data_IF_251291064866
#
_entry.id   IF_251291064866
#
_cell.length_a   1.000
_cell.length_b   1.000
_cell.length_c   1.000
_cell.angle_alpha   90.00
_cell.angle_beta   90.00
_cell.angle_gamma   90.00
#
_symmetry.space_group_name_H-M   'P 1'
#
loop_
_entity.id
_entity.type
_entity.pdbx_description
1 polymer ?
#
# COMPACT_ATOMS: atom_id res chain seq x y z
N UNK A 1 53.20 -6.82 16.20
CA UNK A 1 51.94 -6.13 16.01
C UNK A 1 51.28 -6.87 14.15
N UNK A 2 50.52 -7.52 14.62
CA UNK A 2 49.74 -8.09 13.74
C UNK A 2 48.69 -7.32 13.28
N UNK A 3 47.90 -6.82 12.26
CA UNK A 3 46.72 -6.41 11.71
C UNK A 3 45.64 -7.21 11.29
N UNK A 4 44.75 -7.94 12.18
CA UNK A 4 44.06 -8.89 11.06
C UNK A 4 43.26 -8.11 10.83
N UNK A 5 43.15 -7.78 9.42
CA UNK A 5 41.84 -6.94 8.50
C UNK A 5 40.12 -7.96 8.60
N UNK A 6 39.56 -7.71 9.18
CA UNK A 6 37.88 -8.84 9.50
C UNK A 6 37.28 -7.87 8.07
N UNK A 7 36.92 -8.84 7.59
CA UNK A 7 36.30 -8.88 6.44
C UNK A 7 34.85 -8.58 6.62
N UNK A 8 34.03 -7.44 6.09
CA UNK A 8 32.67 -7.13 5.87
C UNK A 8 32.10 -8.38 5.91
N UNK A 9 30.80 -8.65 6.81
CA UNK A 9 29.95 -9.70 6.34
C UNK A 9 29.01 -9.56 5.17
N UNK A 10 28.72 -10.20 4.41
CA UNK A 10 27.64 -10.12 3.16
C UNK A 10 26.22 -10.15 3.64
N UNK A 11 26.05 -9.02 2.41
CA UNK A 11 24.41 -8.85 2.90
C UNK A 11 23.64 -10.53 3.41
N UNK A 12 22.57 -10.33 4.34
CA UNK A 12 22.13 -11.43 4.30
C UNK A 12 20.90 -11.81 3.55
N UNK A 13 20.97 -13.02 2.59
CA UNK A 13 20.15 -13.28 1.56
C UNK A 13 18.66 -12.51 2.01
N UNK A 14 17.74 -11.62 1.31
CA UNK A 14 16.79 -11.14 1.33
C UNK A 14 15.92 -12.23 1.44
N UNK A 15 15.40 -12.68 2.18
CA UNK A 15 13.81 -13.59 2.18
C UNK A 15 12.72 -12.90 1.33
N UNK A 16 12.47 -13.47 0.16
CA UNK A 16 11.02 -12.93 -1.28
C UNK A 16 9.98 -13.58 -0.35
N UNK A 17 9.07 -12.71 0.03
CA UNK A 17 7.79 -13.24 0.70
C UNK A 17 6.99 -13.95 -0.32
N UNK A 18 6.71 -14.84 -0.16
CA UNK A 18 5.24 -15.74 -1.28
C UNK A 18 4.25 -14.50 -2.14
N UNK A 19 3.64 -15.00 -3.16
CA UNK A 19 2.76 -14.30 -3.91
C UNK A 19 2.14 -13.81 -2.83
N UNK A 20 1.42 -12.80 -2.19
CA UNK A 20 0.49 -12.12 -1.36
C UNK A 20 -0.66 -12.07 -2.20
N UNK A 21 -1.51 -13.12 -2.63
CA UNK A 21 -2.68 -13.07 -3.55
C UNK A 21 -3.65 -12.13 -2.69
N UNK A 22 -4.00 -10.80 -2.99
CA UNK A 22 -4.90 -10.19 -2.25
C UNK A 22 -6.06 -10.99 -2.41
N UNK A 23 -6.98 -10.90 -1.24
CA UNK A 23 -7.78 -11.22 -1.66
C UNK A 23 -9.04 -10.37 -2.55
N UNK A 24 -9.75 -10.85 -3.10
CA UNK A 24 -11.37 -9.94 -3.40
C UNK A 24 -11.52 -9.09 -2.78
N UNK A 25 -11.53 -8.01 -2.08
CA UNK A 25 -12.63 -7.43 -1.51
C UNK A 25 -13.66 -7.73 -1.15
N UNK A 26 -14.26 -8.94 -0.62
CA UNK A 26 -15.87 -9.22 -0.35
C UNK A 26 -16.35 -8.10 0.35
N UNK A 27 -17.62 -7.36 -0.72
CA UNK A 27 -17.91 -6.70 -0.07
C UNK A 27 -19.25 -7.17 0.75
N UNK A 28 -19.46 -7.00 2.20
CA UNK A 28 -20.47 -7.42 2.58
C UNK A 28 -21.66 -7.01 2.49
N UNK A 29 -22.61 -6.99 2.00
CA UNK A 29 -23.71 -5.94 2.17
C UNK A 29 -24.53 -6.41 3.68
N UNK A 30 -24.26 -4.92 4.29
CA UNK A 30 -25.30 -4.80 5.71
C UNK A 30 -26.63 -5.67 5.93
N UNK A 31 -26.75 -6.25 6.83
CA UNK A 31 -28.05 -6.70 7.09
C UNK A 31 -29.11 -5.35 6.97
N UNK A 32 -29.98 -5.04 5.98
CA UNK A 32 -31.13 -4.27 6.08
C UNK A 32 -31.90 -4.66 7.22
N UNK A 33 -31.45 -3.72 8.63
CA UNK A 33 -32.39 -4.48 9.74
C UNK A 33 -33.40 -3.33 9.58
N UNK A 34 -34.79 -4.10 9.12
CA UNK A 34 -36.42 -3.72 9.43
C UNK A 34 -36.82 -2.25 10.44
N UNK A 35 -36.53 -1.79 10.19
CA UNK A 35 -36.95 -0.53 11.25
C UNK A 35 -38.18 -0.93 11.92
N UNK A 36 -38.40 -1.95 13.23
CA UNK A 36 -39.92 -1.78 13.71
C UNK A 36 -40.35 -0.75 14.47
N UNK A 37 -41.27 0.01 13.81
CA UNK A 37 -41.83 1.13 14.63
C UNK A 37 -43.19 0.73 15.68
N UNK A 38 -42.38 0.51 17.07
CA UNK A 38 -43.38 0.36 18.49
C UNK A 38 -44.53 1.78 18.42
N UNK A 39 -45.77 1.18 18.64
CA UNK A 39 -46.78 2.89 18.81
C UNK A 39 -46.28 3.20 20.25
N UNK A 40 -45.82 4.01 20.79
CA UNK A 40 -45.55 4.90 21.85
C UNK A 40 -46.57 5.04 23.04
N UNK A 41 -46.80 4.25 23.90
CA UNK A 41 -47.75 5.12 24.97
C UNK A 41 -47.33 6.57 25.60
N UNK A 42 -48.03 7.66 25.95
CA UNK A 42 -47.49 8.90 26.18
C UNK A 42 -46.51 9.21 27.17
N UNK A 43 -45.63 9.39 26.81
CA UNK A 43 -44.43 9.92 27.68
C UNK A 43 -43.79 11.09 27.05
N UNK A 44 -43.12 12.19 27.31
CA UNK A 44 -42.65 13.93 27.54
C UNK A 44 -41.49 13.56 26.51
N UNK A 45 -41.30 14.43 25.19
CA UNK A 45 -39.80 14.16 24.58
C UNK A 45 -39.10 14.47 26.04
N UNK A 46 -37.98 13.68 25.87
CA UNK A 46 -36.65 13.88 26.36
C UNK A 46 -35.66 14.40 24.89
N UNK A 47 -35.05 15.30 25.31
CA UNK A 47 -34.16 15.48 24.09
C UNK A 47 -32.52 14.90 24.41
N UNK A 48 -32.49 13.91 23.72
CA UNK A 48 -31.19 13.42 24.06
C UNK A 48 -30.03 14.39 23.35
N UNK A 49 -28.69 14.33 24.03
CA UNK A 49 -27.61 14.63 23.33
C UNK A 49 -27.31 13.90 21.97
N UNK A 50 -27.51 13.82 21.25
CA UNK A 50 -26.42 13.00 20.36
C UNK A 50 -25.30 13.06 20.41
N UNK A 51 -23.88 12.16 20.48
CA UNK A 51 -22.97 11.87 20.73
C UNK A 51 -22.66 12.48 19.16
N UNK A 52 -21.79 13.82 19.70
CA UNK A 52 -20.68 14.08 18.68
C UNK A 52 -20.27 13.21 18.06
N UNK A 53 -20.05 12.96 17.04
CA UNK A 53 -19.61 12.02 15.98
C UNK A 53 -18.51 12.93 15.67
N UNK A 54 -16.98 12.44 16.48
CA UNK A 54 -15.94 12.82 15.76
C UNK A 54 -15.69 12.63 14.45
N UNK A 55 -15.15 13.61 13.58
CA UNK A 55 -15.20 12.92 12.65
C UNK A 55 -13.72 11.71 12.66
N UNK A 56 -14.22 10.97 12.50
CA UNK A 56 -12.97 9.50 12.55
C UNK A 56 -12.54 9.82 10.96
N UNK A 57 -11.52 10.05 10.90
CA UNK A 57 -10.44 10.43 9.79
C UNK A 57 -9.90 8.90 9.60
N UNK A 58 -11.35 8.19 8.64
CA UNK A 58 -10.39 6.90 7.97
C UNK A 58 -9.02 7.20 7.06
N UNK A 59 -8.23 6.84 7.84
CA UNK A 59 -7.01 6.51 6.83
C UNK A 59 -7.38 6.42 5.27
N UNK A 60 -7.47 7.02 4.32
CA UNK A 60 -7.37 6.63 2.81
C UNK A 60 -6.62 5.52 2.50
N UNK A 61 -7.19 4.11 2.76
CA UNK A 61 -6.40 2.97 2.31
C UNK A 61 -5.89 2.74 1.26
N UNK A 62 -4.38 3.20 1.84
CA UNK A 62 -3.18 3.49 0.78
C UNK A 62 -3.22 1.95 -0.08
N UNK A 63 -3.99 1.95 -1.72
CA UNK A 63 -4.15 0.80 -2.21
C UNK A 63 -2.78 0.03 -1.84
N UNK A 64 -3.32 -1.33 -1.75
CA UNK A 64 -1.97 -2.08 -1.25
C UNK A 64 -1.20 -2.12 -2.40
N UNK A 65 -0.51 -1.36 -2.71
CA UNK A 65 0.12 -1.14 -3.66
C UNK A 65 2.10 -2.09 -3.41
N UNK A 66 2.91 -2.07 -4.23
CA UNK A 66 4.13 -2.46 -4.38
C UNK A 66 5.08 -0.99 -4.62
N UNK A 67 6.31 -1.27 -3.98
CA UNK A 67 7.46 -0.47 -4.04
C UNK A 67 8.16 -0.79 -5.20
N UNK A 68 8.01 0.24 -6.04
CA UNK A 68 8.26 0.24 -7.33
C UNK A 68 9.92 0.35 -7.58
N UNK A 69 10.55 0.29 -6.47
CA UNK A 69 12.51 0.50 -6.28
C UNK A 69 12.15 -0.95 -5.81
N UNK A 70 11.90 -1.91 -4.83
CA UNK A 70 12.71 -2.42 -4.18
C UNK A 70 11.66 -4.01 -3.95
N UNK A 71 10.35 -3.69 -4.63
CA UNK A 71 9.17 -4.96 -5.00
C UNK A 71 8.62 -5.31 -3.50
N UNK A 72 8.62 -4.83 -2.82
CA UNK A 72 8.07 -4.83 -0.96
C UNK A 72 6.63 -4.46 -1.26
N UNK A 73 5.57 -4.45 -0.28
CA UNK A 73 4.38 -4.31 -0.30
C UNK A 73 4.61 -2.44 0.25
N UNK A 74 4.29 -1.60 -0.34
CA UNK A 74 4.49 -0.17 -0.04
C UNK A 74 3.97 0.38 1.37
N UNK A 75 2.88 -0.67 1.67
CA UNK A 75 3.05 -0.48 3.61
C UNK A 75 3.44 -0.83 4.45
N UNK A 76 4.65 -1.70 3.57
CA UNK A 76 5.52 -2.84 4.80
C UNK A 76 6.74 -1.88 5.43
N UNK A 77 7.39 -1.55 6.06
CA UNK A 77 8.69 -0.93 6.72
C UNK A 77 8.83 0.06 6.53
N UNK A 78 9.78 0.96 6.32
CA UNK A 78 10.36 2.28 6.00
C UNK A 78 10.56 2.19 3.94
N UNK A 79 9.94 2.97 3.51
CA UNK A 79 10.22 3.45 2.25
C UNK A 79 10.77 4.23 1.47
N UNK A 80 10.85 5.86 2.66
CA UNK A 80 11.63 6.82 2.58
C UNK A 80 13.00 7.02 1.64
N UNK A 81 13.97 5.74 1.99
CA UNK A 81 15.23 5.78 1.01
C UNK A 81 15.01 4.96 -0.31
N UNK A 82 13.84 4.23 -0.26
CA UNK A 82 13.20 3.96 -1.98
C UNK A 82 13.08 5.12 -2.68
N UNK A 83 12.19 5.79 -2.31
CA UNK A 83 11.53 7.47 -2.62
C UNK A 83 12.78 8.08 -3.35
N UNK A 84 13.93 8.33 -1.97
CA UNK A 84 14.93 9.47 -2.64
C UNK A 84 15.66 8.69 -3.93
N UNK A 85 15.95 7.02 -3.98
CA UNK A 85 16.26 7.01 -5.02
C UNK A 85 15.53 6.65 -6.65
N UNK A 86 14.28 6.69 -6.23
CA UNK A 86 13.44 6.79 -7.46
C UNK A 86 13.19 8.26 -7.82
N UNK A 87 13.57 9.56 -7.36
CA UNK A 87 13.67 10.61 -8.38
C UNK A 87 14.58 10.60 -9.35
N UNK A 88 15.60 9.86 -9.32
CA UNK A 88 16.77 9.52 -10.22
C UNK A 88 17.07 8.62 -10.63
N UNK A 89 15.85 7.18 -10.38
CA UNK A 89 16.17 5.67 -10.97
C UNK A 89 14.79 5.62 -11.86
N UNK A 90 15.24 4.77 -13.07
CA UNK A 90 13.45 3.90 -13.11
C UNK A 90 13.04 3.54 -12.28
N UNK A 91 11.50 2.92 -12.44
CA UNK A 91 10.56 1.87 -12.07
C UNK A 91 11.64 0.58 -11.93
N UNK A 92 11.62 -0.39 -11.12
CA UNK A 92 12.14 -1.78 -11.76
C UNK A 92 11.10 -2.71 -11.25
N UNK A 93 10.02 -2.25 -10.64
CA UNK A 93 8.73 -3.10 -10.25
C UNK A 93 7.53 -2.19 -10.69
N UNK A 94 6.75 -2.99 -11.09
CA UNK A 94 5.08 -2.56 -11.09
C UNK A 94 4.82 -2.26 -9.96
N UNK A 95 4.23 -1.01 -9.45
CA UNK A 95 3.64 -0.49 -8.45
C UNK A 95 2.11 -1.68 -8.11
N UNK A 96 1.41 -1.91 -9.21
CA UNK A 96 -0.08 -2.85 -9.19
C UNK A 96 0.83 -4.00 -8.95
N UNK A 97 1.45 -4.95 -9.75
CA UNK A 97 1.79 -6.48 -9.48
C UNK A 97 2.82 -7.24 -9.19
N UNK A 98 3.86 -5.79 -8.44
CA UNK A 98 5.29 -6.63 -8.20
C UNK A 98 6.02 -7.27 -9.09
N UNK A 99 5.89 -7.50 -10.60
CA UNK A 99 6.40 -8.06 -11.59
C UNK A 99 7.61 -6.98 -12.41
N UNK A 100 8.74 -7.45 -12.42
CA UNK A 100 9.61 -6.22 -12.94
C UNK A 100 9.35 -6.42 -14.26
N UNK A 101 9.50 -4.74 -14.17
CA UNK A 101 9.60 -3.74 -15.47
C UNK A 101 10.36 -4.23 -16.76
N UNK A 102 10.23 -4.04 -17.96
CA UNK A 102 11.41 -3.82 -19.14
C UNK A 102 11.64 -2.23 -19.30
N UNK A 103 12.77 -2.16 -18.50
CA UNK A 103 13.60 -0.54 -18.55
C UNK A 103 14.29 -0.35 -19.33
N UNK A 104 13.77 0.76 -19.68
CA UNK A 104 14.78 1.77 -20.74
C UNK A 104 15.47 3.32 -20.55
N UNK A 105 16.42 3.35 -20.81
CA UNK A 105 16.80 4.65 -20.32
C UNK A 105 16.90 5.67 -21.27
N UNK A 106 16.60 6.40 -21.48
CA UNK A 106 16.79 7.23 -22.45
C UNK A 106 17.52 8.87 -22.18
N UNK A 107 18.30 9.27 -23.56
CA UNK A 107 19.05 10.55 -22.85
C UNK A 107 18.12 11.64 -21.93
N UNK A 108 16.75 11.58 -22.37
CA UNK A 108 15.67 12.75 -22.11
C UNK A 108 15.09 12.30 -20.83
N UNK A 109 15.10 10.79 -20.16
CA UNK A 109 14.60 9.77 -19.24
C UNK A 109 14.52 9.02 -19.22
N UNK A 110 13.19 7.73 -19.28
CA UNK A 110 13.52 6.67 -19.02
C UNK A 110 11.85 6.10 -19.23
N UNK A 111 11.65 4.40 -19.98
CA UNK A 111 10.32 4.33 -20.15
C UNK A 111 10.67 2.94 -19.67
N UNK A 112 9.59 2.64 -19.11
CA UNK A 112 9.29 1.35 -18.25
C UNK A 112 8.35 0.45 -18.40
N UNK A 113 8.06 -0.67 -19.06
CA UNK A 113 7.04 -1.19 -19.36
C UNK A 113 6.53 -2.39 -18.54
N UNK A 114 5.22 -2.63 -17.79
CA UNK A 114 5.10 -4.25 -17.53
C UNK A 114 4.20 -4.61 -18.26
N UNK A 115 4.42 -6.11 -18.20
CA UNK A 115 3.36 -6.97 -18.80
C UNK A 115 2.18 -6.81 -18.73
N UNK A 116 1.29 -6.28 -17.42
CA UNK A 116 0.11 -6.31 -17.39
C UNK A 116 -0.61 -5.29 -17.21
N UNK A 117 0.40 -4.45 -16.52
CA UNK A 117 -0.12 -3.14 -16.55
C UNK A 117 0.26 -2.22 -17.91
N UNK A 118 1.06 -1.77 -18.74
CA UNK A 118 1.74 -1.09 -19.84
C UNK A 118 2.66 -0.47 -19.57
N UNK A 119 2.96 0.47 -20.20
CA UNK A 119 4.17 1.55 -19.87
C UNK A 119 3.93 2.70 -18.98
N UNK A 120 4.83 2.74 -18.88
CA UNK A 120 5.16 4.57 -17.92
C UNK A 120 6.40 4.95 -17.88
N UNK A 121 6.34 6.26 -17.94
CA UNK A 121 7.29 7.12 -18.60
C UNK A 121 8.29 8.55 -17.24
N UNK A 122 9.06 8.78 -17.62
CA UNK A 122 9.86 9.79 -16.80
C UNK A 122 10.83 10.72 -17.11
#
# INVERSE_FOLDING_TARGET
MTTSDAAPAGPAGRTVPARNTVPASRVVPGAAGTPAVVPGAAGTPAVVPGAAGTPAVVPATVAAGWCDRCGEPAGAGDHAPCGVARALEPPRFCAHCRRRMKVQVLPVGWSAICVEHGETRG
#
